data_IF_227602782793
#
_entry.id   IF_227602782793
#
_cell.length_a   1.000
_cell.length_b   1.000
_cell.length_c   1.000
_cell.angle_alpha   90.00
_cell.angle_beta   90.00
_cell.angle_gamma   90.00
#
_symmetry.space_group_name_H-M   'P 1'
#
loop_
_entity.id
_entity.type
_entity.pdbx_description
1 polymer ?
#
# COMPACT_ATOMS: atom_id res chain seq x y z
N UNK A 1 -7.76 -2.16 32.85
CA UNK A 1 -6.81 -1.49 33.95
C UNK A 1 -5.78 -2.30 34.04
N UNK A 2 -5.44 -3.92 34.49
CA UNK A 2 -4.57 -4.47 34.36
C UNK A 2 -3.21 -4.47 33.87
N UNK A 3 -3.90 -5.11 32.37
CA UNK A 3 -3.47 -5.10 31.19
C UNK A 3 -2.72 -3.63 30.33
N UNK A 4 -3.57 -2.18 30.60
CA UNK A 4 -2.69 -1.48 29.86
C UNK A 4 -1.72 -0.91 31.00
N UNK A 5 -2.24 -0.97 32.19
CA UNK A 5 -0.70 -0.74 32.83
C UNK A 5 0.54 -1.30 32.95
N UNK A 6 0.37 -3.09 32.45
CA UNK A 6 0.91 -3.28 32.12
C UNK A 6 2.27 -3.29 30.70
N UNK A 7 1.14 -3.02 29.74
CA UNK A 7 1.72 -2.40 28.40
C UNK A 7 2.34 -1.07 28.83
N UNK A 8 1.83 -0.58 29.31
CA UNK A 8 2.47 1.27 29.94
C UNK A 8 3.93 0.71 30.21
N UNK A 9 4.02 0.21 31.15
CA UNK A 9 5.14 0.10 32.12
C UNK A 9 6.50 -0.82 31.21
N UNK A 10 5.52 -1.53 30.66
CA UNK A 10 6.97 -2.43 29.24
C UNK A 10 7.60 -1.56 28.07
N UNK A 11 6.35 -0.68 27.74
CA UNK A 11 6.86 0.31 26.69
C UNK A 11 7.58 1.49 27.34
N UNK A 12 7.21 2.24 27.97
CA UNK A 12 8.63 3.05 29.10
C UNK A 12 9.70 2.00 29.09
N UNK A 13 9.89 1.06 29.16
CA UNK A 13 10.99 0.50 29.37
C UNK A 13 11.81 -0.05 28.55
N UNK A 14 11.22 -0.28 27.35
CA UNK A 14 11.53 -0.46 25.85
C UNK A 14 12.07 0.95 25.18
N UNK A 15 11.42 2.45 25.28
CA UNK A 15 11.70 3.83 25.10
C UNK A 15 13.09 3.53 25.72
N UNK A 16 14.06 3.37 26.82
CA UNK A 16 14.90 3.83 27.58
C UNK A 16 15.85 2.82 26.63
N UNK A 17 15.60 2.43 26.24
CA UNK A 17 16.48 1.28 24.89
C UNK A 17 16.47 1.62 23.59
N UNK A 18 15.25 1.69 23.40
CA UNK A 18 15.32 2.43 21.92
C UNK A 18 15.89 3.64 21.65
N UNK A 19 15.70 4.74 23.39
CA UNK A 19 16.81 6.02 22.99
C UNK A 19 17.85 5.57 22.74
N UNK A 20 18.81 4.70 23.34
CA UNK A 20 20.10 3.80 22.67
C UNK A 20 20.33 3.18 21.15
N UNK A 21 19.07 2.59 21.11
CA UNK A 21 19.08 2.45 19.61
C UNK A 21 18.71 3.36 17.95
N UNK A 22 18.79 4.35 18.94
CA UNK A 22 18.09 5.86 17.99
C UNK A 22 19.72 5.95 16.96
N UNK A 23 21.03 5.88 18.13
CA UNK A 23 22.47 6.38 16.80
C UNK A 23 22.42 4.70 16.37
N UNK A 24 22.51 3.79 17.00
CA UNK A 24 23.15 2.43 16.44
C UNK A 24 22.61 2.25 14.71
N UNK A 25 23.59 2.17 13.94
CA UNK A 25 23.24 1.69 12.37
C UNK A 25 23.56 0.12 12.01
N UNK A 26 23.36 -0.72 13.42
CA UNK A 26 23.16 -2.19 12.90
C UNK A 26 22.15 -2.38 12.58
N UNK A 27 21.90 -4.06 12.29
CA UNK A 27 21.16 -4.47 11.42
C UNK A 27 19.64 -4.84 12.81
N UNK A 28 20.03 -4.96 14.13
CA UNK A 28 19.40 -5.09 15.36
C UNK A 28 18.72 -4.21 15.57
N UNK A 29 19.08 -3.31 15.37
CA UNK A 29 18.86 -2.08 15.59
C UNK A 29 17.71 -1.06 14.84
N UNK A 30 17.74 -1.30 13.96
CA UNK A 30 17.07 -0.77 12.31
C UNK A 30 15.96 -2.24 12.42
N UNK A 31 15.72 -3.27 12.63
CA UNK A 31 14.83 -4.27 13.05
C UNK A 31 13.73 -4.07 14.36
N UNK A 32 14.83 -2.86 15.50
CA UNK A 32 14.19 -3.02 16.59
C UNK A 32 13.07 -1.69 16.73
N UNK A 33 13.87 -0.54 15.46
CA UNK A 33 12.81 0.50 14.99
C UNK A 33 11.87 0.44 14.15
N UNK A 34 11.95 -0.93 13.55
CA UNK A 34 10.55 -1.01 12.80
C UNK A 34 9.59 -1.82 13.45
N UNK A 35 9.83 -3.12 14.75
CA UNK A 35 9.02 -3.09 15.72
C UNK A 35 8.07 -1.85 16.21
N UNK A 36 8.81 -1.16 16.78
CA UNK A 36 8.40 0.41 17.40
C UNK A 36 7.54 0.85 16.51
N UNK A 37 7.82 1.16 15.28
CA UNK A 37 6.40 1.56 14.43
C UNK A 37 5.56 0.98 14.12
N UNK A 38 5.75 -0.56 13.76
CA UNK A 38 4.26 -1.16 13.60
C UNK A 38 3.65 -0.88 14.84
N UNK A 39 4.38 -1.53 16.43
CA UNK A 39 3.55 -1.16 17.47
C UNK A 39 2.99 -0.03 18.08
N UNK A 40 3.44 0.94 17.33
CA UNK A 40 2.90 2.55 17.41
C UNK A 40 1.87 2.46 16.35
N UNK A 41 1.88 2.26 15.48
CA UNK A 41 0.58 2.08 14.25
C UNK A 41 -0.66 1.16 15.04
N UNK A 42 0.09 0.25 15.74
CA UNK A 42 -1.40 -0.85 16.28
C UNK A 42 -2.55 -0.09 17.44
N UNK A 43 -1.17 0.70 18.10
CA UNK A 43 -1.74 1.79 19.02
C UNK A 43 -2.46 2.64 18.31
N UNK A 44 -2.21 3.14 17.05
CA UNK A 44 -3.42 4.39 16.75
C UNK A 44 -1.98 5.62 16.87
N UNK A 45 -0.94 5.66 17.40
CA UNK A 45 -0.16 6.43 17.33
C UNK A 45 0.53 6.58 16.26
N UNK A 46 0.07 7.31 15.10
CA UNK A 46 0.72 7.32 13.70
C UNK A 46 2.08 8.20 13.68
N UNK A 47 1.27 9.20 14.08
CA UNK A 47 3.18 10.15 14.12
C UNK A 47 4.39 9.54 14.62
N UNK A 48 3.99 8.81 15.56
CA UNK A 48 5.06 7.82 16.07
C UNK A 48 5.34 6.84 14.95
N UNK A 49 5.04 5.87 14.90
CA UNK A 49 4.71 4.64 14.19
C UNK A 49 5.81 5.43 12.91
N UNK A 50 5.33 6.71 11.84
CA UNK A 50 6.24 7.09 10.94
C UNK A 50 7.64 7.50 11.48
N UNK A 51 7.98 8.31 12.56
CA UNK A 51 9.23 8.43 13.62
C UNK A 51 9.77 6.99 13.46
N UNK A 52 9.52 6.08 13.58
CA UNK A 52 10.50 4.60 13.97
C UNK A 52 10.61 4.35 12.39
N UNK A 53 9.70 4.42 11.73
CA UNK A 53 9.57 3.74 10.05
C UNK A 53 10.76 4.62 9.10
N UNK A 54 10.67 5.84 9.40
CA UNK A 54 11.92 6.46 8.78
C UNK A 54 13.57 6.60 9.67
N UNK A 55 13.05 6.28 10.95
CA UNK A 55 14.14 5.97 11.81
C UNK A 55 15.19 4.56 10.86
N UNK A 56 14.14 3.91 10.44
CA UNK A 56 14.51 2.64 10.28
C UNK A 56 15.07 2.53 8.83
N UNK A 57 14.28 3.30 7.59
CA UNK A 57 14.70 3.82 6.62
C UNK A 57 16.26 4.29 6.57
N UNK A 58 16.40 5.35 7.04
CA UNK A 58 18.02 6.20 7.07
C UNK A 58 19.09 4.99 7.87
N UNK A 59 18.72 3.97 8.45
CA UNK A 59 19.65 2.97 8.74
C UNK A 59 20.11 1.75 7.48
N UNK A 60 18.69 1.47 6.95
CA UNK A 60 18.22 0.10 5.96
C UNK A 60 19.43 0.98 4.54
N UNK A 61 18.90 3.10 4.52
CA UNK A 61 19.82 3.38 3.51
C UNK A 61 22.01 3.22 3.78
N UNK A 62 22.04 3.31 5.05
CA UNK A 62 23.60 3.13 5.74
C UNK A 62 24.09 2.02 4.95
N UNK A 63 23.25 1.04 5.97
CA UNK A 63 23.64 -0.42 5.46
C UNK A 63 23.66 -1.06 3.85
N UNK A 64 22.77 -0.33 2.98
CA UNK A 64 22.82 -0.76 1.33
C UNK A 64 24.18 -0.11 0.64
N UNK A 65 24.42 0.83 1.29
CA UNK A 65 25.66 1.85 0.48
C UNK A 65 26.98 0.78 1.44
N UNK A 66 26.87 0.51 2.34
CA UNK A 66 27.96 -0.66 3.07
C UNK A 66 27.88 -2.24 2.41
N UNK A 67 26.96 -2.53 2.10
CA UNK A 67 26.29 -3.75 1.36
C UNK A 67 26.67 -4.00 0.03
N UNK A 68 26.51 -2.60 -1.16
CA UNK A 68 26.64 -2.71 -2.31
C UNK A 68 28.28 -2.47 -2.97
N UNK A 69 29.48 -2.30 -1.52
CA UNK A 69 30.37 -2.68 -1.42
C UNK A 69 31.13 -4.28 -1.49
N UNK A 70 30.40 -5.18 -0.99
CA UNK A 70 30.22 -6.28 -0.81
C UNK A 70 29.59 -7.43 -1.56
N UNK A 71 29.87 -8.67 -2.21
CA UNK A 71 29.16 -9.14 -3.17
C UNK A 71 27.91 -10.17 -2.45
N UNK A 72 27.63 -10.11 -1.39
CA UNK A 72 26.06 -10.65 -0.93
C UNK A 72 25.44 -10.01 0.19
N UNK A 73 24.41 -9.21 -0.44
CA UNK A 73 23.50 -8.53 0.71
C UNK A 73 22.33 -9.95 1.59
N UNK A 74 22.59 -9.83 3.30
CA UNK A 74 21.89 -10.68 3.44
C UNK A 74 20.19 -10.35 3.39
N UNK A 75 19.80 -11.90 3.08
CA UNK A 75 18.08 -12.09 2.81
C UNK A 75 17.37 -11.41 3.80
N UNK A 76 17.43 -11.03 5.36
CA UNK A 76 17.21 -10.39 6.34
C UNK A 76 17.64 -8.80 6.43
N UNK A 77 18.64 -8.61 5.85
CA UNK A 77 18.88 -6.54 5.42
C UNK A 77 17.49 -6.66 4.13
N UNK A 78 17.24 -7.53 3.16
CA UNK A 78 16.38 -7.23 1.80
C UNK A 78 15.38 -7.40 2.78
N UNK A 79 14.79 -8.43 3.18
CA UNK A 79 13.64 -8.14 3.91
C UNK A 79 13.38 -6.60 4.77
N UNK A 80 14.17 -6.29 5.79
CA UNK A 80 14.09 -5.38 6.60
C UNK A 80 13.87 -4.08 5.77
N UNK A 81 14.78 -3.75 4.53
CA UNK A 81 14.92 -2.80 3.64
C UNK A 81 13.19 -2.75 3.12
N UNK A 82 12.66 -3.89 2.43
CA UNK A 82 11.57 -3.34 1.88
C UNK A 82 10.91 -3.64 2.86
N UNK A 83 10.50 -4.08 4.01
CA UNK A 83 9.40 -3.25 5.30
C UNK A 83 9.46 -2.00 5.48
N UNK A 84 11.03 -1.25 5.87
CA UNK A 84 10.94 0.01 6.04
C UNK A 84 10.47 1.29 5.01
N UNK A 85 10.97 0.59 3.57
CA UNK A 85 10.49 1.13 2.49
C UNK A 85 9.11 1.04 2.30
N UNK A 86 8.18 0.23 2.74
CA UNK A 86 6.70 -0.32 2.83
C UNK A 86 5.92 1.12 3.64
N UNK A 87 6.47 1.07 4.94
CA UNK A 87 6.30 1.85 6.01
C UNK A 87 6.38 3.34 6.06
N UNK A 88 7.49 3.73 5.48
CA UNK A 88 7.90 4.65 5.32
C UNK A 88 6.99 5.46 4.04
N UNK A 89 6.65 4.71 3.13
CA UNK A 89 6.17 5.15 1.30
C UNK A 89 4.21 5.09 1.58
N UNK A 90 3.92 4.74 3.00
CA UNK A 90 2.72 4.80 3.38
C UNK A 90 1.97 6.27 3.95
N UNK A 91 3.64 6.65 4.56
CA UNK A 91 3.41 8.28 4.89
C UNK A 91 3.96 9.31 4.45
N UNK A 92 4.81 9.07 3.75
CA UNK A 92 5.00 9.82 2.79
C UNK A 92 4.38 9.66 0.95
N UNK A 93 3.30 10.84 0.88
CA UNK A 93 2.81 10.64 -0.45
C UNK A 93 3.90 10.18 -1.70
N UNK A 94 3.62 9.28 -2.15
CA UNK A 94 4.65 8.26 -3.06
C UNK A 94 4.40 9.07 -4.23
N UNK A 95 5.37 9.98 -4.68
CA UNK A 95 6.19 10.23 -5.93
C UNK A 95 5.80 9.55 -7.16
N UNK A 96 4.19 9.74 -7.88
CA UNK A 96 3.80 9.04 -9.20
C UNK A 96 4.76 8.56 -10.12
N UNK A 97 6.33 9.04 -10.45
CA UNK A 97 7.40 8.57 -11.17
C UNK A 97 8.11 6.88 -10.86
N UNK A 98 7.70 6.87 -9.25
CA UNK A 98 8.01 5.15 -8.80
C UNK A 98 7.13 4.72 -8.88
N UNK A 99 6.25 5.02 -9.63
CA UNK A 99 5.31 4.06 -10.13
C UNK A 99 4.85 3.95 -11.09
N UNK A 100 5.49 4.49 -12.27
CA UNK A 100 5.97 4.05 -13.68
C UNK A 100 7.14 3.56 -13.91
N UNK A 101 6.79 2.88 -14.84
CA UNK A 101 8.19 1.64 -15.15
C UNK A 101 8.76 3.04 -16.61
N UNK A 102 9.89 3.31 -16.31
CA UNK A 102 10.69 4.32 -17.76
C UNK A 102 11.12 2.99 -18.66
N UNK A 103 10.65 2.39 -19.15
CA UNK A 103 10.38 2.31 -20.23
C UNK A 103 9.50 2.27 -21.65
N UNK A 104 9.84 3.40 -22.25
CA UNK A 104 9.01 3.73 -23.29
C UNK A 104 9.42 2.89 -24.53
N UNK A 105 8.80 1.88 -25.10
CA UNK A 105 9.42 1.08 -26.04
C UNK A 105 10.49 1.79 -26.99
N UNK A 106 11.69 1.82 -27.03
CA UNK A 106 12.90 1.87 -28.01
C UNK A 106 12.93 0.92 -28.36
N UNK A 107 13.48 0.57 -29.77
CA UNK A 107 13.43 -0.58 -30.49
C UNK A 107 14.52 0.41 -30.93
N UNK A 108 15.78 -0.73 -30.47
CA UNK A 108 17.13 -0.35 -30.86
C UNK A 108 17.79 -0.39 -32.31
N UNK A 109 17.91 1.02 -32.26
CA UNK A 109 18.65 1.32 -33.60
C UNK A 109 19.39 2.70 -33.59
N UNK A 110 20.39 2.55 -33.08
CA UNK A 110 21.37 4.20 -33.17
C UNK A 110 22.17 4.53 -32.06
N UNK A 111 23.36 4.10 -32.26
CA UNK A 111 24.68 4.37 -31.52
C UNK A 111 25.02 5.95 -32.17
N UNK A 112 25.40 6.85 -31.80
CA UNK A 112 26.43 7.72 -31.73
C UNK A 112 27.31 8.34 -30.48
N UNK A 113 28.63 8.32 -31.22
CA UNK A 113 29.70 8.63 -29.96
C UNK A 113 30.13 9.85 -30.55
N UNK A 114 30.38 11.53 -29.32
CA UNK A 114 31.08 12.08 -30.08
C UNK A 114 30.88 13.40 -28.53
N UNK A 115 31.62 13.78 -28.10
CA UNK A 115 32.20 15.62 -27.20
C UNK A 115 31.68 15.34 -26.00
N UNK A 116 32.43 16.37 -25.27
CA UNK A 116 33.02 16.40 -23.99
C UNK A 116 32.78 16.70 -22.86
N UNK A 117 33.29 16.44 -21.53
CA UNK A 117 32.73 17.75 -20.40
C UNK A 117 32.45 19.02 -20.12
N UNK A 118 31.62 19.76 -19.19
CA UNK A 118 31.31 20.28 -18.59
C UNK A 118 30.83 20.33 -17.07
N UNK A 119 31.21 20.88 -15.80
CA UNK A 119 30.45 20.51 -14.73
C UNK A 119 28.96 21.18 -14.14
N UNK A 120 28.31 20.09 -14.05
CA UNK A 120 26.83 20.42 -13.65
C UNK A 120 26.25 19.40 -13.08
N UNK A 121 25.89 19.68 -11.94
CA UNK A 121 24.68 18.73 -10.61
C UNK A 121 24.38 17.54 -10.55
N UNK A 122 24.56 16.86 -9.62
CA UNK A 122 24.33 15.53 -9.54
C UNK A 122 22.89 14.75 -9.48
N UNK A 123 21.89 15.55 -10.33
CA UNK A 123 21.09 15.49 -11.16
C UNK A 123 21.40 15.06 -12.80
N UNK A 124 22.38 15.67 -13.40
CA UNK A 124 22.54 15.44 -14.55
C UNK A 124 23.03 14.56 -15.20
N UNK A 125 23.89 13.69 -14.44
CA UNK A 125 24.38 12.01 -14.30
C UNK A 125 23.59 11.17 -14.48
N UNK A 126 22.06 10.98 -14.53
CA UNK A 126 21.27 10.44 -14.26
C UNK A 126 20.36 10.57 -15.68
N UNK A 127 20.80 11.01 -16.59
CA UNK A 127 20.24 11.07 -18.10
C UNK A 127 20.61 9.86 -19.30
N UNK A 128 21.46 9.07 -18.78
CA UNK A 128 22.23 7.95 -19.59
C UNK A 128 22.24 6.65 -19.03
N UNK A 129 21.76 6.02 -17.64
CA UNK A 129 21.43 4.97 -17.17
C UNK A 129 20.07 4.28 -18.01
N UNK A 130 20.05 3.29 -18.78
CA UNK A 130 18.67 2.33 -18.73
C UNK A 130 18.53 2.08 -17.42
N UNK A 131 17.48 2.71 -16.78
CA UNK A 131 17.05 2.38 -15.19
C UNK A 131 15.68 2.39 -15.01
N UNK A 132 15.18 1.28 -15.23
CA UNK A 132 13.78 1.15 -15.14
C UNK A 132 14.07 0.27 -14.17
N UNK A 133 13.36 0.62 -12.88
CA UNK A 133 12.80 -0.37 -11.72
C UNK A 133 12.36 -1.29 -12.54
N UNK A 134 12.54 -2.53 -11.36
CA UNK A 134 12.48 -4.53 -12.14
C UNK A 134 10.89 -4.09 -11.74
N UNK A 135 10.14 -4.68 -12.99
CA UNK A 135 8.77 -4.71 -13.05
C UNK A 135 8.16 -5.65 -11.86
N UNK A 136 7.96 -6.13 -11.17
CA UNK A 136 7.85 -6.56 -10.02
C UNK A 136 7.89 -6.12 -8.88
N UNK A 137 8.65 -4.83 -8.57
CA UNK A 137 9.42 -4.04 -7.67
C UNK A 137 8.00 -2.96 -7.91
N UNK A 138 8.05 -2.65 -9.27
CA UNK A 138 6.90 -1.36 -9.51
C UNK A 138 5.27 -1.95 -9.34
N UNK A 139 4.98 -2.94 -9.61
CA UNK A 139 3.92 -3.85 -8.95
C UNK A 139 4.17 -4.05 -7.49
N UNK A 140 4.72 -4.37 -6.98
CA UNK A 140 4.52 -4.23 -5.68
C UNK A 140 4.15 -2.88 -5.00
N UNK A 141 5.17 -2.33 -5.32
CA UNK A 141 5.05 -0.84 -4.67
C UNK A 141 3.71 0.10 -5.22
N UNK A 142 3.27 0.06 -6.17
CA UNK A 142 1.99 -0.06 -6.46
C UNK A 142 0.77 -0.51 -5.73
N UNK A 143 0.88 -2.31 -5.43
CA UNK A 143 -0.11 -2.82 -4.75
C UNK A 143 0.05 -2.20 -3.30
N UNK A 144 1.01 -1.68 -2.80
CA UNK A 144 1.69 -1.29 -1.37
C UNK A 144 0.80 0.32 -1.27
N UNK A 145 1.27 1.51 -2.49
CA UNK A 145 0.74 2.32 -2.13
C UNK A 145 -0.75 2.15 -2.11
N UNK A 146 -1.66 1.41 -3.17
CA UNK A 146 -3.08 1.40 -3.29
C UNK A 146 -3.78 0.68 -2.11
N UNK A 147 -2.93 -0.17 -1.00
CA UNK A 147 -3.33 -0.64 -0.26
C UNK A 147 -3.26 0.43 0.85
N UNK A 148 -2.10 0.95 1.24
CA UNK A 148 -1.80 2.53 2.37
C UNK A 148 -3.03 3.52 1.99
N UNK A 149 -3.75 3.90 0.62
CA UNK A 149 -4.61 4.77 0.35
C UNK A 149 -5.46 3.96 1.08
N UNK A 150 -6.30 2.88 1.06
CA UNK A 150 -7.28 2.12 1.47
C UNK A 150 -7.62 2.24 2.53
N UNK A 151 -6.60 1.82 3.76
CA UNK A 151 -6.53 1.67 4.77
C UNK A 151 -6.16 2.58 5.21
N UNK A 152 -5.85 3.88 5.33
CA UNK A 152 -5.64 5.37 5.58
C UNK A 152 -7.13 5.60 5.54
N UNK A 153 -7.78 5.69 4.56
CA UNK A 153 -8.94 6.64 3.81
C UNK A 153 -10.46 5.51 4.08
N UNK A 154 -10.03 4.55 4.43
CA UNK A 154 -11.55 3.44 4.76
C UNK A 154 -12.15 3.95 6.43
N UNK A 155 -12.00 4.92 6.91
CA UNK A 155 -12.97 5.24 7.69
C UNK A 155 -13.61 6.64 7.34
N UNK A 156 -13.46 7.18 6.21
CA UNK A 156 -14.26 8.17 5.35
C UNK A 156 -15.33 7.68 4.71
N UNK A 157 -14.86 6.42 4.43
CA UNK A 157 -16.02 5.57 3.50
C UNK A 157 -17.33 5.04 4.63
N UNK A 158 -16.47 4.74 5.98
CA UNK A 158 -17.73 3.84 6.82
C UNK A 158 -18.28 5.30 7.65
N UNK A 159 -17.69 6.57 7.96
CA UNK A 159 -18.46 7.55 8.29
C UNK A 159 -19.91 8.24 7.31
N UNK A 160 -19.19 7.87 6.14
CA UNK A 160 -20.48 8.16 5.61
C UNK A 160 -21.70 7.47 5.11
N UNK A 161 -21.22 5.96 5.36
CA UNK A 161 -22.32 4.95 5.07
C UNK A 161 -23.18 4.82 6.97
N UNK A 162 -22.46 5.27 7.46
CA UNK A 162 -23.34 5.31 9.12
C UNK A 162 -23.88 6.27 9.34
N UNK A 163 -23.72 7.89 8.77
CA UNK A 163 -24.23 9.01 9.02
C UNK A 163 -24.97 9.68 7.28
N UNK A 164 -25.11 8.38 6.66
CA UNK A 164 -25.80 9.05 4.86
C UNK A 164 -26.90 9.58 5.54
N UNK A 165 -27.77 9.56 6.30
CA UNK A 165 -29.09 10.56 6.39
C UNK A 165 -29.06 12.25 6.58
N UNK A 166 -27.87 12.47 7.68
CA UNK A 166 -27.39 13.83 7.64
C UNK A 166 -25.86 13.80 7.24
N UNK A 167 -25.42 13.33 6.18
CA UNK A 167 -23.87 13.32 5.66
C UNK A 167 -23.96 14.78 5.03
N UNK A 168 -25.37 14.95 4.39
CA UNK A 168 -25.39 16.58 3.36
C UNK A 168 -25.24 17.54 4.16
N UNK A 169 -25.43 17.73 5.40
CA UNK A 169 -25.51 19.53 6.18
C UNK A 169 -24.57 19.10 7.06
N UNK A 170 -22.85 18.02 6.78
CA UNK A 170 -22.29 17.33 7.30
C UNK A 170 -21.01 19.34 7.19
N UNK A 171 -20.29 19.57 8.08
CA UNK A 171 -19.73 21.05 8.12
C UNK A 171 -18.33 20.66 7.35
N UNK A 172 -18.06 19.49 7.00
CA UNK A 172 -16.48 19.55 6.55
C UNK A 172 -16.91 18.08 5.72
N UNK A 173 -18.09 18.55 5.02
CA UNK A 173 -18.24 17.79 3.69
C UNK A 173 -17.33 17.35 2.64
N UNK A 174 -16.93 17.98 1.86
CA UNK A 174 -16.08 18.40 0.86
C UNK A 174 -15.02 17.46 1.37
N UNK A 175 -14.28 17.77 2.24
CA UNK A 175 -12.94 17.10 2.97
C UNK A 175 -13.30 15.45 3.13
N UNK A 176 -13.78 15.16 3.38
CA UNK A 176 -14.67 13.38 2.88
C UNK A 176 -15.17 13.43 2.29
N UNK A 177 -15.65 13.55 1.44
CA UNK A 177 -15.81 13.43 0.39
C UNK A 177 -14.47 13.20 -0.92
N UNK A 178 -13.21 14.06 -0.32
CA UNK A 178 -12.15 13.94 -1.34
C UNK A 178 -10.86 12.89 -0.23
N UNK A 179 -11.64 12.97 0.57
CA UNK A 179 -10.81 11.18 1.48
C UNK A 179 -11.68 10.00 0.93
N UNK A 180 -12.73 9.79 0.72
CA UNK A 180 -13.36 8.59 0.27
C UNK A 180 -13.24 8.80 -1.07
N UNK A 181 -12.87 9.78 -1.99
CA UNK A 181 -12.37 9.52 -3.27
C UNK A 181 -11.04 8.46 -3.49
N UNK A 182 -10.15 9.33 -2.50
CA UNK A 182 -8.46 8.32 -2.83
C UNK A 182 -8.92 7.47 -1.85
N UNK A 183 -9.64 6.80 -1.20
CA UNK A 183 -10.28 5.22 -0.46
C UNK A 183 -10.53 4.63 -1.81
N UNK A 184 -11.36 4.76 -2.68
CA UNK A 184 -12.30 4.04 -3.77
C UNK A 184 -11.33 4.18 -5.14
N UNK A 185 -10.03 5.23 -5.14
CA UNK A 185 -9.09 5.02 -5.80
C UNK A 185 -8.36 4.36 -5.73
N UNK A 186 -8.05 3.93 -4.40
CA UNK A 186 -6.80 3.22 -3.40
C UNK A 186 -7.43 1.61 -3.92
N UNK A 187 -8.78 1.16 -3.56
CA UNK A 187 -9.70 0.03 -3.97
C UNK A 187 -9.37 -0.18 -5.06
N UNK A 188 -9.80 0.70 -5.85
CA UNK A 188 -9.21 0.46 -7.82
C UNK A 188 -8.09 0.00 -8.12
N UNK A 189 -7.25 0.69 -7.77
CA UNK A 189 -5.86 0.32 -8.10
C UNK A 189 -4.99 -0.24 -7.57
N UNK A 190 -5.42 -0.62 -6.39
CA UNK A 190 -4.82 -2.29 -5.53
C UNK A 190 -4.92 -3.67 -6.80
N UNK A 191 -6.54 -3.67 -6.70
CA UNK A 191 -7.41 -4.61 -7.85
C UNK A 191 -7.34 -4.25 -9.06
N UNK A 192 -6.50 -3.43 -9.63
CA UNK A 192 -6.08 -3.60 -11.32
C UNK A 192 -4.75 -3.75 -11.30
N UNK A 193 -3.73 -3.43 -10.06
CA UNK A 193 -2.33 -3.72 -10.06
C UNK A 193 -1.98 -5.51 -10.04
N UNK A 194 -3.26 -6.10 -9.10
CA UNK A 194 -3.19 -7.65 -8.81
C UNK A 194 -3.59 -8.32 -9.98
N UNK A 195 -4.38 -7.37 -10.98
CA UNK A 195 -5.20 -8.37 -12.41
C UNK A 195 -3.30 -9.17 -13.33
N UNK A 196 -2.53 -10.02 -12.60
CA UNK A 196 -1.58 -10.77 -13.41
C UNK A 196 -1.57 -11.82 -13.18
N UNK A 197 -1.27 -12.46 -14.06
CA UNK A 197 -1.43 -14.08 -14.45
C UNK A 197 -0.37 -14.74 -13.30
N UNK A 198 0.48 -14.35 -12.82
CA UNK A 198 1.40 -15.15 -11.94
C UNK A 198 1.33 -14.69 -10.75
N UNK A 199 0.31 -14.52 -10.41
CA UNK A 199 -0.17 -13.79 -8.84
C UNK A 199 0.41 -15.07 -7.73
N UNK A 200 0.86 -16.31 -8.09
CA UNK A 200 1.23 -17.59 -7.34
C UNK A 200 2.68 -16.86 -6.59
N UNK A 201 3.03 -16.03 -7.34
CA UNK A 201 4.23 -15.44 -6.81
C UNK A 201 4.89 -14.32 -5.68
N UNK A 202 3.41 -14.09 -5.21
CA UNK A 202 3.61 -12.80 -4.51
C UNK A 202 3.45 -13.46 -2.74
N UNK A 203 4.65 -12.69 -2.25
CA UNK A 203 4.71 -13.16 -0.88
C UNK A 203 3.68 -12.43 0.18
N UNK A 204 2.97 -12.89 0.68
CA UNK A 204 1.76 -12.37 1.27
C UNK A 204 0.32 -12.84 1.05
N UNK A 205 -0.06 -13.33 -0.18
CA UNK A 205 -1.22 -14.35 -0.72
C UNK A 205 -2.28 -14.12 0.20
N UNK A 206 -1.95 -15.00 1.05
CA UNK A 206 -3.68 -14.78 1.78
C UNK A 206 -3.71 -13.08 2.26
N UNK A 207 -2.89 -11.88 2.69
CA UNK A 207 -3.09 -10.45 2.56
C UNK A 207 -3.27 -10.32 2.01
N UNK A 208 -2.81 -10.29 0.79
CA UNK A 208 -3.62 -9.56 -0.78
C UNK A 208 -5.00 -10.25 -1.21
N UNK A 209 -5.18 -11.33 -0.69
CA UNK A 209 -6.66 -12.03 -0.69
C UNK A 209 -7.81 -10.87 -0.29
N UNK A 210 -7.09 -10.70 1.64
CA UNK A 210 -8.08 -10.39 2.45
C UNK A 210 -8.36 -8.86 2.02
N UNK A 211 -7.31 -7.89 1.70
CA UNK A 211 -7.63 -6.59 1.19
C UNK A 211 -8.33 -6.51 -0.24
N UNK A 212 -8.28 -7.42 -1.09
CA UNK A 212 -9.07 -7.98 -2.99
C UNK A 212 -10.24 -7.96 -2.03
N UNK A 213 -11.00 -9.15 -1.21
CA UNK A 213 -11.94 -9.21 -0.44
C UNK A 213 -12.57 -7.82 -0.24
N UNK A 214 -11.91 -7.64 0.87
CA UNK A 214 -12.89 -5.95 1.32
C UNK A 214 -12.49 -5.04 0.25
N UNK A 215 -11.84 -4.33 -0.47
CA UNK A 215 -11.75 -3.49 -1.40
C UNK A 215 -12.75 -3.85 -2.52
N UNK A 216 -12.50 -5.11 -2.55
CA UNK A 216 -14.32 -5.48 -3.62
C UNK A 216 -15.68 -5.43 -3.02
N UNK A 217 -15.82 -5.94 -1.90
CA UNK A 217 -16.56 -5.28 -1.16
C UNK A 217 -17.50 -3.65 -0.76
N UNK A 218 -16.22 -3.12 -0.29
CA UNK A 218 -16.50 -1.74 -0.43
C UNK A 218 -16.84 -0.72 -1.69
N UNK A 219 -16.14 -1.30 -3.26
CA UNK A 219 -16.33 -0.95 -4.36
C UNK A 219 -18.16 -0.91 -4.95
N UNK A 220 -18.49 -2.65 -4.24
CA UNK A 220 -19.64 -2.98 -4.36
C UNK A 220 -21.01 -2.08 -3.55
N UNK A 221 -20.35 -1.61 -2.26
CA UNK A 221 -21.54 -0.73 -1.19
C UNK A 221 -21.93 0.21 -1.92
N UNK A 222 -20.40 1.12 -2.39
CA UNK A 222 -20.48 2.53 -2.79
C UNK A 222 -21.33 2.36 -4.87
N UNK A 223 -21.37 1.39 -5.08
CA UNK A 223 -21.86 1.24 -6.41
C UNK A 223 -23.52 1.23 -5.97
N UNK A 224 -24.01 1.02 -4.78
CA UNK A 224 -25.17 1.15 -4.05
C UNK A 224 -25.98 2.38 -3.35
N UNK A 225 -24.88 3.14 -3.45
CA UNK A 225 -25.23 4.16 -2.42
C UNK A 225 -24.86 5.54 -3.60
N UNK A 226 -25.89 6.58 -3.25
CA UNK A 226 -26.07 7.96 -4.64
C UNK A 226 -24.79 8.92 -4.24
N UNK A 227 -24.19 9.05 -2.74
CA UNK A 227 -23.34 10.11 -2.40
C UNK A 227 -21.65 9.44 -2.62
N UNK A 228 -21.64 8.47 -3.40
CA UNK A 228 -20.14 7.79 -4.05
C UNK A 228 -20.49 8.02 -5.52
N UNK A 229 -21.47 8.20 -6.67
CA UNK A 229 -21.59 7.94 -7.98
C UNK A 229 -20.46 8.67 -8.66
N UNK A 230 -20.44 10.13 -8.27
CA UNK A 230 -19.04 11.22 -8.85
C UNK A 230 -17.73 10.42 -8.25
N UNK A 231 -17.92 10.05 -7.49
CA UNK A 231 -16.03 9.57 -6.57
C UNK A 231 -16.03 8.50 -7.28
N UNK A 232 -17.11 7.38 -8.03
CA UNK A 232 -16.78 6.28 -8.26
C UNK A 232 -16.11 6.40 -9.91
N UNK A 233 -14.75 5.25 -9.80
CA UNK A 233 -14.14 5.06 -11.06
C UNK A 233 -15.39 4.72 -12.34
N UNK A 234 -14.84 5.52 -13.70
CA UNK A 234 -15.78 5.29 -14.86
C UNK A 234 -16.35 3.49 -15.31
N UNK A 235 -15.20 2.39 -14.86
CA UNK A 235 -15.01 1.34 -14.89
C UNK A 235 -14.99 0.40 -13.73
N UNK A 236 -15.53 0.98 -12.87
CA UNK A 236 -16.14 0.58 -11.35
C UNK A 236 -16.66 -1.51 -11.63
N UNK A 237 -17.64 -0.94 -12.42
CA UNK A 237 -17.99 -3.22 -12.94
C UNK A 237 -17.29 -3.74 -13.12
N UNK A 238 -15.69 -3.40 -14.25
CA UNK A 238 -15.17 -4.03 -14.45
C UNK A 238 -13.90 -4.09 -13.56
N UNK A 239 -13.62 -3.44 -12.83
CA UNK A 239 -12.64 -3.20 -11.50
C UNK A 239 -13.37 -4.52 -10.26
N UNK A 240 -14.82 -4.45 -10.14
CA UNK A 240 -15.59 -5.54 -9.23
C UNK A 240 -15.25 -6.94 -9.94
N UNK A 241 -15.80 -7.03 -11.12
CA UNK A 241 -15.05 -8.59 -11.95
C UNK A 241 -13.88 -8.57 -11.65
N UNK A 242 -12.86 -8.12 -11.91
CA UNK A 242 -11.23 -7.73 -11.76
C UNK A 242 -11.35 -8.67 -10.48
N UNK A 243 -11.94 -7.85 -9.12
CA UNK A 243 -11.51 -7.87 -8.35
C UNK A 243 -12.14 -9.69 -7.60
N UNK A 244 -13.42 -9.96 -7.73
CA UNK A 244 -13.71 -11.23 -7.91
C UNK A 244 -12.90 -12.10 -8.58
N UNK A 245 -12.03 -12.28 -9.76
CA UNK A 245 -11.38 -12.83 -10.60
C UNK A 245 -10.11 -13.13 -9.81
N UNK A 246 -9.77 -11.94 -9.51
CA UNK A 246 -8.46 -11.88 -8.59
C UNK A 246 -8.77 -13.07 -7.32
N UNK A 247 -9.60 -13.17 -6.66
CA UNK A 247 -9.60 -13.50 -5.61
C UNK A 247 -9.87 -15.21 -5.77
N UNK A 248 -10.50 -15.33 -6.90
CA UNK A 248 -10.35 -16.98 -7.78
C UNK A 248 -9.27 -17.39 -8.00
N UNK A 249 -8.03 -17.05 -8.54
CA UNK A 249 -6.78 -17.08 -8.22
C UNK A 249 -6.18 -17.72 -7.12
N UNK A 250 -6.50 -16.68 -6.04
CA UNK A 250 -5.94 -16.37 -4.69
C UNK A 250 -6.10 -18.28 -4.43
N UNK A 251 -7.45 -17.98 -4.59
CA UNK A 251 -8.19 -19.29 -3.21
C UNK A 251 -7.68 -20.89 -4.36
N UNK A 252 -6.92 -20.89 -5.39
CA UNK A 252 -6.08 -21.88 -5.95
C UNK A 252 -5.13 -22.20 -5.23
N UNK A 253 -4.61 -21.17 -4.76
CA UNK A 253 -3.22 -21.83 -3.74
C UNK A 253 -3.82 -21.67 -2.10
N UNK A 254 -4.81 -20.94 -1.86
CA UNK A 254 -5.34 -20.47 -0.37
C UNK A 254 -6.61 -20.95 -0.27
N UNK A 255 -6.93 -22.21 0.18
CA UNK A 255 -8.35 -22.45 0.43
C UNK A 255 -9.09 -21.67 1.26
N UNK A 256 -8.87 -21.01 2.28
CA UNK A 256 -9.15 -20.21 3.40
C UNK A 256 -10.11 -18.93 2.63
N UNK A 257 -9.91 -18.62 1.17
CA UNK A 257 -10.28 -17.99 0.50
C UNK A 257 -11.51 -18.02 -0.58
N UNK A 258 -11.93 -19.71 -0.38
CA UNK A 258 -13.25 -20.39 -0.80
C UNK A 258 -14.54 -19.61 -0.66
N UNK A 259 -13.97 -19.74 0.76
CA UNK A 259 -15.37 -18.68 1.75
C UNK A 259 -16.10 -17.56 1.54
N UNK A 260 -14.49 -16.52 1.43
CA UNK A 260 -14.57 -15.14 0.85
C UNK A 260 -15.74 -15.23 -0.62
N UNK A 261 -14.99 -15.69 -1.25
CA UNK A 261 -15.81 -16.01 -2.70
C UNK A 261 -17.62 -16.36 -3.08
N UNK A 262 -17.84 -17.35 -2.32
CA UNK A 262 -19.30 -17.55 -1.81
C UNK A 262 -20.14 -16.08 -1.04
N UNK A 263 -19.27 -15.17 -0.18
CA UNK A 263 -19.75 -14.53 0.45
C UNK A 263 -19.68 -12.71 -0.86
N UNK A 264 -18.74 -13.16 -1.44
CA UNK A 264 -18.50 -12.06 -2.70
C UNK A 264 -20.01 -12.30 -3.40
N UNK A 265 -20.60 -13.45 -3.74
CA UNK A 265 -21.21 -14.02 -4.70
C UNK A 265 -22.94 -13.39 -3.91
N UNK A 266 -23.10 -13.70 -2.93
CA UNK A 266 -23.90 -13.02 -2.48
C UNK A 266 -24.40 -11.95 -2.29
N UNK A 267 -22.90 -11.50 -2.05
CA UNK A 267 -23.30 -9.41 -2.12
C UNK A 267 -23.25 -9.35 -3.52
N UNK A 268 -22.83 -9.62 -4.60
CA UNK A 268 -22.91 -9.04 -5.79
C UNK A 268 -24.51 -9.33 -6.54
N UNK A 269 -25.21 -10.73 -6.14
CA UNK A 269 -26.82 -10.69 -6.65
C UNK A 269 -27.24 -9.16 -5.87
N UNK A 270 -27.01 -9.54 -4.57
CA UNK A 270 -28.15 -8.63 -3.76
C UNK A 270 -28.04 -6.86 -4.46
N UNK A 271 -26.55 -6.59 -4.41
CA UNK A 271 -25.96 -5.43 -5.07
C UNK A 271 -26.64 -4.85 -6.58
N UNK A 272 -27.19 -6.19 -7.35
CA UNK A 272 -27.58 -5.90 -8.86
C UNK A 272 -28.76 -6.17 -8.55
N UNK A 273 -29.94 -6.71 -7.18
CA UNK A 273 -31.03 -6.48 -6.99
C UNK A 273 -31.51 -5.16 -7.07
N UNK A 274 -30.77 -4.72 -5.82
CA UNK A 274 -30.84 -3.08 -5.39
C UNK A 274 -30.75 -2.18 -6.63
N UNK A 275 -29.70 -2.39 -7.18
CA UNK A 275 -29.50 -1.74 -8.59
C UNK A 275 -30.75 -1.62 -9.48
N UNK A 276 -31.34 -2.82 -9.81
CA UNK A 276 -32.33 -2.82 -10.46
C UNK A 276 -33.96 -2.14 -10.10
N UNK A 277 -33.69 -1.74 -8.55
CA UNK A 277 -35.40 -1.55 -7.78
C UNK A 277 -36.23 -2.79 -7.60
N UNK A 278 -35.67 -4.25 -7.73
CA UNK A 278 -36.14 -5.43 -7.17
C UNK A 278 -35.93 -5.59 -6.07
N UNK A 279 -36.61 -5.37 -4.98
CA UNK A 279 -36.84 -5.64 -3.46
C UNK A 279 -36.11 -6.94 -3.39
N UNK A 280 -35.55 -7.63 -2.81
CA UNK A 280 -34.70 -8.93 -1.99
C UNK A 280 -35.17 -8.72 -0.89
#
# INVERSE_FOLDING_TARGET
>A
MRMERLRSNLWDKSRLVLGYISTDMSMAAAQSSMLASIYMGACGRIAEAFHWAHATAVKCENMAQIYTKNESIPDAFCRLYWVSFIYESIYHNLPEFLLTNSSQDISMTGIDLSSPASLQSPTTRIQGILTGNNSWNVLRLKGRYYAGQYIIHRPFIEFIVLNIDNFECHPHKEAVLKRSKTCLDGCAGFIKVFDVETANSLTCLFLAGMATFTMTIILMVATTLPVFYDLLPEDVEAIIATGKRNLVRFSQNVAELEWHLTVLEHLDVARRCRIAGDDV
#
